data_IF_950537962482
#
_entry.id   IF_950537962482
#
_cell.length_a   1.000
_cell.length_b   1.000
_cell.length_c   1.000
_cell.angle_alpha   90.00
_cell.angle_beta   90.00
_cell.angle_gamma   90.00
#
_symmetry.space_group_name_H-M   'P 1'
#
loop_
_entity.id
_entity.type
_entity.pdbx_description
1 polymer ?
#
# COMPACT_ATOMS: atom_id res chain seq x y z
N UNK A 1 -29.07 6.92 1.47
CA UNK A 1 -28.97 8.40 0.69
C UNK A 1 -29.47 9.46 1.62
N UNK A 2 -28.87 10.13 2.00
CA UNK A 2 -29.80 11.27 2.67
C UNK A 2 -29.98 12.72 2.00
N UNK A 3 -29.57 13.14 0.94
CA UNK A 3 -30.54 13.78 0.74
C UNK A 3 -30.44 13.20 -1.35
N UNK A 4 -31.75 12.94 -1.49
CA UNK A 4 -31.85 12.58 -2.94
C UNK A 4 -31.90 13.90 -4.53
N UNK A 5 -31.94 15.05 -3.94
CA UNK A 5 -32.16 15.83 -4.85
C UNK A 5 -31.03 16.26 -5.50
N UNK A 6 -29.93 16.77 -5.09
CA UNK A 6 -28.73 17.59 -5.80
C UNK A 6 -27.56 15.85 -6.25
N UNK A 7 -27.25 15.12 -5.46
CA UNK A 7 -26.74 13.36 -5.41
C UNK A 7 -27.18 13.08 -7.08
N UNK A 8 -28.56 13.06 -7.33
CA UNK A 8 -28.59 12.50 -8.76
C UNK A 8 -28.68 13.27 -9.66
N UNK A 9 -28.11 14.30 -9.96
CA UNK A 9 -27.58 15.31 -10.68
C UNK A 9 -25.97 14.94 -10.94
N UNK A 10 -24.81 14.77 -9.59
CA UNK A 10 -23.97 14.79 -9.37
C UNK A 10 -23.31 13.34 -9.72
N UNK A 11 -23.98 12.46 -9.57
CA UNK A 11 -23.64 11.25 -9.47
C UNK A 11 -24.19 10.41 -10.93
N UNK A 12 -23.18 9.31 -11.72
CA UNK A 12 -23.65 8.54 -12.49
C UNK A 12 -24.30 7.45 -12.43
N UNK A 13 -25.85 7.77 -12.89
CA UNK A 13 -26.78 6.92 -12.60
C UNK A 13 -26.90 5.67 -13.38
N UNK A 14 -26.58 5.91 -14.79
CA UNK A 14 -25.86 5.03 -15.85
C UNK A 14 -24.93 3.87 -15.52
N UNK A 15 -25.27 3.08 -15.35
CA UNK A 15 -23.94 2.02 -15.74
C UNK A 15 -22.91 2.30 -16.64
N UNK A 16 -23.30 2.45 -17.61
CA UNK A 16 -22.44 3.15 -18.71
C UNK A 16 -21.29 4.26 -18.17
N UNK A 17 -22.10 5.16 -17.87
CA UNK A 17 -21.02 6.69 -17.05
C UNK A 17 -19.87 6.03 -15.29
N UNK A 18 -20.59 5.06 -14.84
CA UNK A 18 -19.61 4.78 -14.38
C UNK A 18 -18.29 3.56 -14.74
N UNK A 19 -18.50 2.75 -15.79
CA UNK A 19 -17.92 2.18 -16.13
C UNK A 19 -16.56 3.22 -17.25
N UNK A 20 -17.37 4.57 -17.56
CA UNK A 20 -16.17 5.22 -17.94
C UNK A 20 -15.14 6.21 -16.81
N UNK A 21 -15.92 6.15 -15.54
CA UNK A 21 -15.07 6.43 -14.07
C UNK A 21 -14.55 5.73 -14.14
N UNK A 22 -14.99 4.31 -13.81
CA UNK A 22 -13.93 3.21 -13.49
C UNK A 22 -12.69 2.90 -13.79
N UNK A 23 -12.87 3.06 -15.55
CA UNK A 23 -11.94 3.08 -16.69
C UNK A 23 -10.74 4.36 -16.31
N UNK A 24 -10.64 5.89 -15.86
CA UNK A 24 -9.95 6.33 -15.65
C UNK A 24 -9.57 6.26 -13.99
N UNK A 25 -9.94 5.69 -13.73
CA UNK A 25 -9.80 5.35 -11.85
C UNK A 25 -9.20 4.30 -12.16
N UNK A 26 -9.09 3.29 -12.89
CA UNK A 26 -7.93 2.17 -12.98
C UNK A 26 -6.82 2.82 -13.32
N UNK A 27 -6.87 3.72 -14.53
CA UNK A 27 -5.19 4.28 -15.20
C UNK A 27 -4.80 5.09 -14.25
N UNK A 28 -5.54 5.89 -13.56
CA UNK A 28 -5.27 6.50 -12.18
C UNK A 28 -4.74 5.74 -11.12
N UNK A 29 -4.97 4.55 -10.75
CA UNK A 29 -4.76 3.52 -9.65
C UNK A 29 -3.05 3.33 -10.50
N UNK A 30 -3.27 2.78 -11.66
CA UNK A 30 -1.97 2.07 -12.15
C UNK A 30 -0.81 3.59 -12.03
N UNK A 31 -0.99 4.07 -12.40
CA UNK A 31 -0.26 5.88 -12.43
C UNK A 31 0.04 5.88 -10.95
N UNK A 32 -0.69 5.71 -10.34
CA UNK A 32 -0.48 6.41 -8.99
C UNK A 32 0.45 5.48 -7.76
N UNK A 33 0.00 3.63 -8.52
CA UNK A 33 1.10 2.57 -7.62
C UNK A 33 2.44 2.61 -8.16
N UNK A 34 2.63 2.87 -9.47
CA UNK A 34 3.86 3.18 -10.36
C UNK A 34 4.57 4.06 -10.50
N UNK A 35 4.18 5.44 -9.59
CA UNK A 35 4.87 6.19 -8.89
C UNK A 35 5.29 6.18 -7.71
N UNK A 36 4.58 5.15 -6.65
CA UNK A 36 4.55 5.45 -5.89
C UNK A 36 6.19 4.14 -5.62
N UNK A 37 6.24 3.31 -6.65
CA UNK A 37 6.91 1.78 -6.84
C UNK A 37 8.65 2.96 -7.00
N UNK A 38 8.11 3.83 -8.03
CA UNK A 38 9.49 4.49 -8.53
C UNK A 38 9.98 5.88 -7.27
N UNK A 39 9.54 5.67 -6.29
CA UNK A 39 9.79 6.88 -5.20
C UNK A 39 10.32 6.00 -4.08
N UNK A 40 10.50 4.64 -4.00
CA UNK A 40 10.95 3.46 -3.05
C UNK A 40 12.67 3.90 -2.55
N UNK A 41 13.20 4.08 -1.39
CA UNK A 41 14.60 3.79 -1.29
C UNK A 41 14.51 2.47 -1.30
N UNK A 42 15.39 1.95 -2.22
CA UNK A 42 15.55 0.16 -1.92
C UNK A 42 16.84 0.23 -1.21
N UNK A 43 18.03 1.40 -1.12
CA UNK A 43 18.89 1.63 -0.35
C UNK A 43 18.46 1.35 1.46
N UNK A 44 17.83 2.42 1.81
CA UNK A 44 17.06 2.39 2.97
C UNK A 44 16.21 1.38 3.25
N UNK A 45 16.22 0.53 2.68
CA UNK A 45 15.98 -1.03 3.05
C UNK A 45 17.02 -1.82 3.58
N UNK A 46 17.95 -2.01 3.06
CA UNK A 46 19.17 -2.67 3.07
C UNK A 46 19.43 -2.11 4.45
N UNK A 47 19.90 -0.78 4.92
CA UNK A 47 20.33 0.08 5.91
C UNK A 47 19.91 -0.46 7.59
N UNK A 48 18.84 -0.44 7.24
CA UNK A 48 17.75 -0.91 8.86
C UNK A 48 17.71 -2.16 9.20
N UNK A 49 18.73 -3.28 8.65
CA UNK A 49 19.21 -4.33 8.90
C UNK A 49 17.59 -5.20 9.31
N UNK A 50 18.25 -6.11 10.22
CA UNK A 50 17.16 -7.51 10.98
C UNK A 50 16.15 -6.96 11.47
N UNK A 51 15.79 -5.69 12.29
CA UNK A 51 14.75 -4.88 12.68
C UNK A 51 13.44 -4.56 12.16
N UNK A 52 13.88 -3.70 10.75
CA UNK A 52 12.09 -3.74 10.22
C UNK A 52 12.07 -4.89 9.59
N UNK A 53 12.25 -6.01 8.68
CA UNK A 53 12.72 -7.52 8.63
C UNK A 53 11.85 -8.40 9.56
N UNK A 54 12.02 -8.28 10.97
CA UNK A 54 11.18 -8.49 11.97
C UNK A 54 10.00 -7.46 12.14
N UNK A 55 9.94 -6.37 12.22
CA UNK A 55 8.84 -5.73 12.12
C UNK A 55 7.68 -6.09 11.03
N UNK A 56 8.32 -6.05 9.90
CA UNK A 56 7.24 -6.00 8.87
C UNK A 56 6.75 -7.99 9.03
N UNK A 57 7.33 -8.80 9.05
CA UNK A 57 7.38 -10.41 9.32
C UNK A 57 6.32 -10.15 10.44
N UNK A 58 6.30 -10.37 11.55
CA UNK A 58 5.35 -9.89 12.93
C UNK A 58 3.97 -9.15 12.30
N UNK A 59 3.95 -8.24 11.31
CA UNK A 59 2.91 -7.02 11.26
C UNK A 59 2.76 -7.42 9.94
N UNK A 60 3.27 -8.57 9.06
CA UNK A 60 2.18 -9.20 8.02
C UNK A 60 1.89 -10.44 8.45
N UNK A 61 2.58 -11.24 9.39
CA UNK A 61 2.05 -12.90 9.45
C UNK A 61 0.93 -12.15 10.63
N UNK A 62 1.18 -11.88 11.36
CA UNK A 62 -0.53 -11.94 12.62
C UNK A 62 -1.40 -10.98 11.84
N UNK A 63 -1.77 -10.04 11.69
CA UNK A 63 -2.60 -9.82 11.11
C UNK A 63 -3.16 -10.51 9.65
N UNK A 64 -2.50 -11.35 8.88
CA UNK A 64 -2.63 -11.95 7.83
C UNK A 64 -3.62 -13.29 8.51
N UNK A 65 -2.96 -14.00 9.35
CA UNK A 65 -3.54 -14.95 10.26
C UNK A 65 -4.87 -14.48 10.84
N UNK A 66 -5.14 -13.41 11.35
CA UNK A 66 -6.22 -13.17 12.35
C UNK A 66 -7.23 -12.99 11.07
N UNK A 67 -7.12 -12.37 10.03
CA UNK A 67 -8.44 -11.82 9.15
C UNK A 67 -8.43 -13.41 8.50
N UNK A 68 -7.33 -14.26 7.97
CA UNK A 68 -8.08 -15.70 7.76
C UNK A 68 -8.60 -16.10 8.61
N UNK A 69 -8.72 -16.45 9.47
CA UNK A 69 -9.16 -16.83 10.81
C UNK A 69 -10.85 -16.17 10.93
N UNK A 70 -10.99 -14.78 10.87
CA UNK A 70 -12.38 -14.26 10.88
C UNK A 70 -12.50 -14.25 9.37
N UNK A 71 -11.66 -14.47 8.59
CA UNK A 71 -12.82 -14.60 7.31
C UNK A 71 -13.32 -16.13 6.50
N UNK A 72 -12.99 -17.01 7.55
CA UNK A 72 -13.28 -18.67 7.57
C UNK A 72 -14.58 -18.37 9.00
N UNK A 73 -14.59 -17.41 9.52
CA UNK A 73 -15.76 -17.76 10.22
C UNK A 73 -16.61 -16.95 10.26
N UNK A 74 -16.36 -16.16 8.95
CA UNK A 74 -17.95 -15.08 9.07
C UNK A 74 -18.96 -15.62 7.98
N UNK A 75 -20.19 -15.41 7.96
CA UNK A 75 -20.95 -16.35 7.14
C UNK A 75 -21.09 -15.63 5.92
N UNK A 76 -21.50 -17.17 5.05
CA UNK A 76 -21.53 -16.78 3.46
C UNK A 76 -21.97 -15.62 3.12
N UNK A 77 -23.21 -15.24 3.87
CA UNK A 77 -24.12 -13.60 3.36
C UNK A 77 -22.81 -12.55 3.10
N UNK A 78 -21.44 -12.67 3.81
CA UNK A 78 -20.50 -11.64 3.52
C UNK A 78 -19.62 -12.00 2.27
N UNK A 79 -19.62 -13.13 2.35
CA UNK A 79 -18.28 -13.82 0.71
C UNK A 79 -19.34 -13.48 0.04
N UNK A 80 -18.23 -13.09 -0.94
CA UNK A 80 -18.70 -12.36 -2.92
C UNK A 80 -19.14 -14.12 -3.45
N UNK A 81 -19.07 -13.87 -4.65
CA UNK A 81 -19.47 -14.79 -5.70
C UNK A 81 -18.18 -15.77 -5.54
N UNK A 82 -17.53 -15.84 -4.97
CA UNK A 82 -16.34 -16.81 -4.90
C UNK A 82 -15.68 -17.68 -3.47
N UNK A 83 -15.53 -18.61 -3.94
CA UNK A 83 -15.26 -19.59 -2.22
C UNK A 83 -14.75 -19.16 -1.07
N UNK A 84 -15.22 -19.58 0.19
CA UNK A 84 -14.70 -18.87 1.18
C UNK A 84 -13.64 -18.97 1.91
N UNK A 85 -12.51 -19.82 1.01
CA UNK A 85 -11.63 -19.69 1.50
C UNK A 85 -10.41 -18.67 0.94
N UNK A 86 -11.26 -18.38 -0.45
CA UNK A 86 -10.92 -17.10 -1.60
C UNK A 86 -10.88 -15.96 -0.56
N UNK A 87 -12.24 -15.85 -0.31
CA UNK A 87 -12.64 -14.85 0.90
C UNK A 87 -11.82 -14.50 2.04
N UNK A 88 -11.71 -15.59 2.63
CA UNK A 88 -10.61 -15.61 3.71
C UNK A 88 -9.27 -14.70 3.54
N UNK A 89 -8.36 -15.52 2.63
CA UNK A 89 -7.17 -15.47 2.25
C UNK A 89 -7.07 -13.98 1.71
N UNK A 90 -8.28 -13.49 1.24
CA UNK A 90 -8.25 -11.89 0.67
C UNK A 90 -8.67 -11.34 1.81
N UNK A 91 -9.22 -11.58 3.31
CA UNK A 91 -9.59 -10.75 4.25
C UNK A 91 -8.26 -10.21 5.05
N UNK A 92 -7.71 -11.57 4.91
CA UNK A 92 -6.50 -11.75 5.41
C UNK A 92 -5.35 -10.63 5.42
N UNK A 93 -5.21 -10.52 3.70
CA UNK A 93 -3.83 -9.62 2.69
C UNK A 93 -5.10 -8.22 3.28
N UNK A 94 -6.17 -8.24 2.79
CA UNK A 94 -6.47 -6.66 3.09
C UNK A 94 -6.43 -6.30 4.52
N UNK A 95 -6.48 -7.30 5.65
CA UNK A 95 -5.78 -6.71 7.21
C UNK A 95 -4.35 -6.91 7.49
N UNK A 96 -3.32 -7.04 6.65
CA UNK A 96 -1.95 -7.18 6.87
C UNK A 96 -1.51 -5.94 6.14
N UNK A 97 -2.25 -5.20 5.29
CA UNK A 97 -1.79 -4.16 4.35
C UNK A 97 -1.38 -2.81 5.23
N UNK A 98 -0.40 -1.94 4.50
CA UNK A 98 -0.14 -0.48 5.46
C UNK A 98 -0.57 0.13 4.53
N UNK A 99 -0.57 1.52 4.99
CA UNK A 99 -0.13 2.67 3.81
C UNK A 99 1.06 3.57 3.59
N UNK A 100 2.22 3.12 3.07
CA UNK A 100 3.21 3.70 3.26
C UNK A 100 3.38 5.64 3.25
N UNK A 101 2.83 6.13 2.55
CA UNK A 101 2.25 7.58 1.88
C UNK A 101 1.53 7.81 3.07
N UNK A 102 0.61 7.40 3.93
CA UNK A 102 -0.49 7.95 5.06
C UNK A 102 0.70 7.45 6.54
N UNK A 103 1.54 7.01 6.42
CA UNK A 103 2.48 7.11 7.38
C UNK A 103 3.79 7.71 7.54
N UNK A 104 4.21 8.19 5.98
CA UNK A 104 5.17 9.16 5.97
C UNK A 104 4.38 10.49 6.55
N UNK A 105 3.28 10.78 5.63
CA UNK A 105 2.60 12.06 5.99
C UNK A 105 2.05 11.97 7.39
N UNK A 106 2.13 11.12 8.00
CA UNK A 106 1.85 11.28 9.19
C UNK A 106 3.57 11.54 10.40
N UNK A 107 4.17 10.96 9.59
CA UNK A 107 5.68 11.39 10.30
C UNK A 107 5.88 12.49 9.75
N UNK A 108 5.81 13.04 9.13
CA UNK A 108 6.07 14.50 8.77
C UNK A 108 5.61 15.30 9.23
N UNK A 109 4.09 15.17 8.92
CA UNK A 109 3.24 16.04 9.92
C UNK A 109 3.97 16.18 11.33
N UNK A 110 4.60 15.11 12.48
CA UNK A 110 4.69 15.12 13.78
C UNK A 110 5.99 15.54 14.00
N UNK A 111 6.68 15.71 12.90
CA UNK A 111 8.10 15.90 12.46
C UNK A 111 9.06 14.79 13.19
N UNK A 112 8.45 13.27 12.85
CA UNK A 112 9.46 12.57 13.73
C UNK A 112 10.41 11.39 12.29
N UNK A 113 10.36 12.15 11.29
CA UNK A 113 11.20 11.40 10.33
C UNK A 113 12.51 11.28 10.59
N UNK A 114 13.62 12.44 11.52
CA UNK A 114 14.38 12.77 11.83
C UNK A 114 14.79 11.42 13.13
N UNK A 115 14.00 10.47 13.94
CA UNK A 115 13.93 10.05 14.87
C UNK A 115 14.14 8.28 14.10
N UNK A 116 14.87 7.72 15.14
CA UNK A 116 15.23 5.77 14.32
C UNK A 116 13.91 5.03 14.33
N UNK A 117 13.11 5.54 15.20
CA UNK A 117 11.63 4.48 14.98
C UNK A 117 10.87 5.11 13.94
N UNK A 118 10.78 6.42 13.22
CA UNK A 118 10.22 7.08 12.52
C UNK A 118 10.76 6.65 10.85
N UNK A 119 12.04 6.45 11.07
CA UNK A 119 12.51 5.49 9.83
C UNK A 119 11.89 4.23 9.76
N UNK A 120 12.48 3.67 10.79
CA UNK A 120 12.18 2.37 11.34
C UNK A 120 10.94 1.50 10.36
N UNK A 121 9.61 2.79 10.99
CA UNK A 121 7.98 2.31 10.75
C UNK A 121 8.52 2.68 9.08
N UNK A 122 8.91 3.89 8.40
CA UNK A 122 8.83 3.59 7.14
C UNK A 122 9.42 2.74 6.38
N UNK A 123 10.36 1.98 6.67
CA UNK A 123 11.07 0.93 6.23
C UNK A 123 10.02 -0.39 6.59
N UNK A 124 9.82 -0.61 7.78
CA UNK A 124 8.99 -1.71 7.68
C UNK A 124 7.70 -1.48 6.69
N UNK A 125 7.21 -0.44 6.98
CA UNK A 125 5.96 -0.16 5.38
C UNK A 125 6.61 -0.42 3.93
N UNK A 126 7.46 0.15 3.59
CA UNK A 126 8.25 -0.43 2.16
C UNK A 126 8.10 -2.03 2.23
N UNK A 127 8.35 -2.51 3.37
CA UNK A 127 8.26 -4.09 2.70
C UNK A 127 7.28 -4.69 3.31
N UNK A 128 6.28 -3.97 3.74
CA UNK A 128 4.79 -4.48 3.91
C UNK A 128 3.86 -4.16 2.78
N UNK A 129 4.15 -3.16 1.76
CA UNK A 129 3.67 -2.63 0.59
C UNK A 129 3.90 -3.72 -0.49
N UNK A 130 5.53 -3.82 -0.51
CA UNK A 130 6.36 -4.82 -1.21
C UNK A 130 5.19 -6.26 -1.27
N UNK A 131 4.97 -7.02 0.01
CA UNK A 131 4.51 -7.94 0.25
C UNK A 131 2.71 -7.91 0.10
N UNK A 132 2.46 -6.67 -0.17
CA UNK A 132 1.18 -6.99 0.19
C UNK A 132 0.90 -6.68 -1.57
N UNK A 133 1.39 -6.27 -2.47
CA UNK A 133 1.13 -6.34 -3.82
C UNK A 133 1.48 -7.81 -4.17
N UNK A 134 2.40 -8.70 -3.87
CA UNK A 134 2.60 -10.05 -3.63
C UNK A 134 1.53 -10.91 -4.04
N UNK A 135 0.74 -10.91 -2.27
CA UNK A 135 -0.02 -11.22 -2.17
C UNK A 135 -1.68 -11.07 -2.55
N UNK A 136 -1.63 -9.82 -2.92
CA UNK A 136 -3.19 -9.56 -3.88
C UNK A 136 -2.76 -10.25 -4.73
N UNK A 137 -1.91 -10.25 -5.30
CA UNK A 137 -1.78 -10.91 -7.25
C UNK A 137 -2.03 -12.20 -6.88
N UNK A 138 -1.36 -13.01 -5.85
CA UNK A 138 -1.48 -14.34 -5.78
C UNK A 138 -3.37 -14.80 -5.09
N UNK A 139 -3.64 -13.73 -4.42
CA UNK A 139 -5.66 -13.73 -4.32
C UNK A 139 -5.86 -13.78 -5.25
N UNK A 140 -5.75 -12.56 -6.26
CA UNK A 140 -6.76 -12.02 -7.51
C UNK A 140 -6.36 -13.24 -8.43
N UNK A 141 -5.11 -14.28 -8.78
CA UNK A 141 -4.97 -15.82 -9.10
C UNK A 141 -5.59 -16.20 -9.09
N UNK A 142 -6.08 -16.85 -7.73
CA UNK A 142 -6.75 -17.65 -6.89
C UNK A 142 -8.39 -17.85 -7.33
N UNK A 143 -8.74 -16.21 -7.25
CA UNK A 143 -9.87 -16.07 -7.69
C UNK A 143 -10.27 -15.60 -9.34
N UNK A 144 -9.74 -15.99 -10.10
CA UNK A 144 -9.68 -15.97 -11.21
C UNK A 144 -9.52 -17.18 -11.67
N UNK A 145 -8.81 -18.04 -11.22
CA UNK A 145 -8.66 -19.88 -11.98
C UNK A 145 -8.75 -20.89 -10.98
N UNK A 146 -9.71 -20.34 -9.68
CA UNK A 146 -9.90 -21.24 -8.74
C UNK A 146 -8.89 -21.83 -8.05
N UNK A 147 -9.40 -22.71 -7.10
CA UNK A 147 -8.41 -23.52 -5.92
C UNK A 147 -8.08 -25.00 -6.49
N UNK A 148 -7.24 -24.92 -6.92
CA UNK A 148 -6.94 -26.18 -7.73
C UNK A 148 -5.26 -25.94 -7.67
N UNK A 149 -4.93 -27.00 -6.39
CA UNK A 149 -3.45 -27.04 -5.82
C UNK A 149 -2.84 -26.28 -7.25
N UNK A 150 -2.66 -26.88 -8.38
CA UNK A 150 -2.45 -26.72 -9.36
C UNK A 150 -2.36 -25.65 -10.34
N UNK A 151 -3.45 -25.00 -10.34
CA UNK A 151 -3.61 -23.21 -10.40
C UNK A 151 -2.78 -22.56 -9.48
N UNK A 152 -2.78 -22.84 -7.92
CA UNK A 152 -1.88 -21.94 -7.19
C UNK A 152 -0.57 -22.18 -7.84
N UNK A 153 0.01 -22.93 -7.98
CA UNK A 153 1.56 -23.58 -7.99
C UNK A 153 1.83 -22.88 -9.41
N UNK A 154 0.96 -22.66 -10.15
CA UNK A 154 0.94 -22.00 -11.71
C UNK A 154 0.99 -20.48 -11.40
N UNK A 155 0.28 -19.76 -10.35
CA UNK A 155 0.14 -18.47 -10.20
C UNK A 155 1.44 -18.11 -9.18
N UNK A 156 2.38 -18.77 -8.55
CA UNK A 156 3.38 -18.49 -7.67
C UNK A 156 4.73 -18.89 -8.85
N UNK A 157 4.39 -19.80 -9.79
CA UNK A 157 5.19 -19.87 -10.94
C UNK A 157 5.15 -18.52 -11.71
N UNK A 158 4.19 -18.32 -12.20
CA UNK A 158 4.02 -16.98 -12.86
C UNK A 158 4.26 -15.54 -12.37
N UNK A 159 3.89 -15.56 -10.93
CA UNK A 159 4.65 -14.30 -9.91
C UNK A 159 6.03 -14.27 -10.07
N UNK A 160 7.03 -15.63 -9.78
CA UNK A 160 7.81 -15.94 -10.00
C UNK A 160 8.37 -15.43 -11.50
N UNK A 161 8.19 -15.79 -12.31
CA UNK A 161 8.69 -15.51 -13.44
C UNK A 161 8.28 -13.84 -13.66
N UNK A 162 7.56 -12.98 -13.70
CA UNK A 162 7.65 -11.66 -13.86
C UNK A 162 8.46 -11.13 -13.04
N UNK A 163 9.04 -11.43 -11.68
CA UNK A 163 10.10 -11.11 -11.07
C UNK A 163 11.41 -11.71 -11.81
N UNK A 164 11.42 -12.78 -12.28
CA UNK A 164 12.82 -12.60 -12.88
C UNK A 164 13.08 -12.20 -13.88
N UNK A 165 12.07 -12.05 -15.05
CA UNK A 165 11.72 -11.20 -16.24
C UNK A 165 11.93 -9.80 -15.82
N UNK A 166 11.22 -8.77 -14.78
CA UNK A 166 11.75 -7.49 -14.54
C UNK A 166 13.08 -7.16 -14.41
N UNK A 167 13.69 -8.45 -13.38
CA UNK A 167 15.58 -8.36 -12.86
C UNK A 167 16.27 -8.66 -14.26
N UNK A 168 15.97 -9.54 -15.16
CA UNK A 168 16.79 -9.52 -15.84
C UNK A 168 16.86 -9.13 -17.36
N UNK A 169 15.16 -8.71 -17.64
CA UNK A 169 14.99 -8.05 -19.31
C UNK A 169 14.58 -6.34 -18.74
N UNK A 170 13.76 -6.32 -17.65
CA UNK A 170 13.07 -5.63 -17.35
C UNK A 170 13.63 -4.42 -16.72
N UNK A 171 14.82 -4.73 -16.24
CA UNK A 171 16.04 -3.79 -16.09
C UNK A 171 16.96 -3.17 -17.27
N UNK A 172 17.65 -3.70 -18.21
CA UNK A 172 18.46 -3.08 -19.29
C UNK A 172 17.25 -2.68 -20.31
N UNK A 173 16.07 -3.07 -20.04
CA UNK A 173 14.98 -2.51 -21.43
C UNK A 173 14.74 -0.92 -20.84
N UNK A 174 13.75 -0.87 -19.62
CA UNK A 174 13.95 0.51 -18.73
C UNK A 174 15.67 1.37 -18.47
N UNK A 175 16.55 0.51 -18.29
CA UNK A 175 17.71 1.35 -18.55
C UNK A 175 17.80 2.25 -19.65
N UNK A 176 17.47 1.68 -21.07
CA UNK A 176 17.91 1.75 -22.20
C UNK A 176 16.76 2.70 -22.94
N UNK A 177 15.32 2.68 -22.42
CA UNK A 177 14.57 3.25 -22.60
C UNK A 177 14.59 4.76 -21.99
N UNK A 178 14.99 5.19 -20.66
CA UNK A 178 15.33 6.12 -20.14
C UNK A 178 16.58 6.69 -20.54
N UNK A 179 17.39 6.25 -20.76
CA UNK A 179 18.79 7.11 -21.65
C UNK A 179 18.73 7.29 -23.07
N UNK A 180 17.18 7.53 -23.69
CA UNK A 180 16.42 7.66 -24.75
C UNK A 180 16.37 8.94 -24.58
N UNK A 181 15.44 8.97 -23.45
CA UNK A 181 14.61 9.61 -23.06
C UNK A 181 15.03 11.08 -22.34
N UNK A 182 16.74 10.44 -21.99
CA UNK A 182 17.25 11.85 -21.27
C UNK A 182 17.98 12.45 -22.23
N UNK A 183 18.19 12.44 -23.59
CA UNK A 183 19.01 12.60 -24.53
C UNK A 183 18.22 13.99 -24.71
N UNK A 184 16.51 14.54 -24.97
CA UNK A 184 15.98 16.02 -24.26
C UNK A 184 16.14 16.25 -22.83
N UNK A 185 16.60 17.65 -23.01
CA UNK A 185 16.09 18.76 -21.30
C UNK A 185 15.21 18.24 -21.29
N UNK A 186 13.98 18.48 -21.94
CA UNK A 186 12.20 18.30 -21.63
C UNK A 186 12.06 17.53 -20.80
N UNK A 187 11.05 17.12 -20.02
CA UNK A 187 10.17 16.79 -19.10
C UNK A 187 9.35 15.84 -19.24
N UNK A 188 9.32 16.19 -20.62
CA UNK A 188 7.91 15.32 -21.62
C UNK A 188 8.11 13.89 -22.05
N UNK A 189 9.38 13.48 -22.72
CA UNK A 189 9.82 12.18 -22.86
C UNK A 189 10.17 11.26 -21.81
N UNK A 190 10.65 12.24 -20.60
CA UNK A 190 10.89 11.11 -19.64
C UNK A 190 9.51 10.88 -18.96
N UNK A 191 8.87 11.55 -18.86
CA UNK A 191 6.91 11.42 -18.53
C UNK A 191 6.45 10.66 -19.41
N UNK A 192 6.47 10.47 -20.74
CA UNK A 192 6.02 9.66 -21.60
C UNK A 192 6.41 8.70 -21.68
N UNK A 193 7.96 7.44 -21.36
CA UNK A 193 8.62 6.71 -20.87
C UNK A 193 8.14 6.68 -19.64
N UNK A 194 7.83 7.26 -18.39
CA UNK A 194 7.02 6.68 -17.31
C UNK A 194 5.89 5.71 -17.53
N UNK A 195 4.76 6.64 -18.08
CA UNK A 195 3.58 6.49 -18.21
C UNK A 195 3.74 5.19 -19.11
N UNK A 196 4.02 4.94 -20.17
CA UNK A 196 4.15 3.89 -21.18
C UNK A 196 4.77 2.80 -20.55
N UNK A 197 5.84 2.32 -19.39
CA UNK A 197 6.44 1.49 -19.38
C UNK A 197 5.70 1.14 -18.16
N UNK A 198 4.64 1.70 -17.20
CA UNK A 198 3.98 1.74 -16.33
C UNK A 198 2.91 1.06 -16.88
N UNK A 199 2.07 1.47 -17.72
CA UNK A 199 0.88 0.93 -18.55
C UNK A 199 1.33 -0.62 -19.39
N UNK A 200 2.52 -0.67 -19.94
CA UNK A 200 2.79 -2.16 -20.53
C UNK A 200 3.09 -2.97 -19.51
N UNK A 201 3.95 -2.57 -18.42
CA UNK A 201 4.15 -3.57 -17.02
C UNK A 201 2.56 -4.32 -16.84
N UNK A 202 1.50 -2.89 -16.57
CA UNK A 202 0.48 -3.26 -16.31
C UNK A 202 -0.19 -4.38 -16.88
N UNK A 203 -0.41 -3.89 -18.25
CA UNK A 203 -1.17 -5.28 -19.18
C UNK A 203 -0.45 -6.30 -19.64
N UNK A 204 1.24 -6.09 -19.27
CA UNK A 204 2.08 -7.45 -19.37
C UNK A 204 1.36 -8.24 -18.09
N UNK A 205 1.11 -7.43 -16.86
CA UNK A 205 0.47 -8.54 -15.98
C UNK A 205 -0.49 -8.82 -15.99
N UNK A 206 -1.47 -8.41 -16.59
CA UNK A 206 -3.00 -8.89 -16.56
C UNK A 206 -3.30 -9.61 -17.55
N UNK A 207 -2.28 -9.63 -19.14
CA UNK A 207 -2.81 -11.04 -20.00
C UNK A 207 -1.82 -12.40 -19.00
N UNK A 208 -1.24 -12.38 -18.56
CA UNK A 208 -0.63 -13.34 -17.50
C UNK A 208 -1.78 -14.05 -16.35
N UNK A 209 -2.82 -13.42 -16.19
CA UNK A 209 -3.99 -13.54 -15.02
C UNK A 209 -3.85 -13.27 -13.90
N UNK A 210 -2.30 -12.24 -13.54
CA UNK A 210 -2.20 -11.36 -12.85
C UNK A 210 -2.23 -10.00 -12.48
N UNK A 211 -2.57 -9.82 -11.33
CA UNK A 211 -3.61 -8.22 -11.64
C UNK A 211 -2.43 -6.71 -11.77
N UNK A 212 -3.29 -6.22 -12.45
CA UNK A 212 -2.29 -4.85 -13.29
C UNK A 212 -1.55 -4.30 -12.30
N UNK A 213 -2.17 -3.57 -10.98
CA UNK A 213 -1.26 -3.02 -10.41
C UNK A 213 -0.38 -3.65 -9.61
N UNK A 214 -0.04 -4.79 -9.78
CA UNK A 214 1.30 -5.77 -9.36
C UNK A 214 2.54 -5.22 -10.41
N UNK A 215 2.18 -5.34 -11.93
CA UNK A 215 3.05 -4.64 -12.89
C UNK A 215 3.15 -3.40 -12.97
N UNK A 216 2.05 -2.44 -12.38
CA UNK A 216 2.34 -1.38 -12.17
C UNK A 216 3.40 -0.99 -11.35
N UNK A 217 3.55 -1.48 -10.16
CA UNK A 217 4.37 -1.31 -8.90
C UNK A 217 5.66 -1.89 -9.07
N UNK A 218 5.84 -2.98 -9.64
CA UNK A 218 7.16 -3.56 -10.60
C UNK A 218 7.93 -2.75 -11.29
N UNK A 219 6.84 -2.03 -11.92
CA UNK A 219 7.81 -1.25 -12.97
C UNK A 219 8.66 0.49 -12.22
N UNK A 220 7.51 0.61 -11.25
CA UNK A 220 8.31 1.44 -10.71
C UNK A 220 9.20 1.16 -10.07
N UNK A 221 9.49 0.00 -9.11
CA UNK A 221 10.96 -0.39 -8.64
C UNK A 221 12.19 -0.30 -9.49
N UNK A 222 11.61 -1.07 -10.83
CA UNK A 222 12.77 -0.84 -11.76
C UNK A 222 13.49 0.92 -12.10
N UNK A 223 12.30 1.56 -12.52
CA UNK A 223 12.40 2.93 -12.74
C UNK A 223 13.22 2.97 -11.01
N UNK A 224 12.82 3.36 -9.69
CA UNK A 224 14.02 3.50 -8.79
C UNK A 224 15.16 3.22 -9.17
N UNK A 225 15.48 1.62 -9.24
CA UNK A 225 16.87 1.70 -9.61
C UNK A 225 17.63 1.24 -10.71
N UNK A 226 17.10 2.54 -11.82
CA UNK A 226 18.09 2.90 -12.53
C UNK A 226 18.84 3.81 -12.21
N UNK A 227 18.60 4.28 -11.65
CA UNK A 227 18.84 5.93 -11.06
C UNK A 227 17.44 6.75 -10.88
N UNK A 228 17.30 7.49 -9.17
CA UNK A 228 16.11 8.27 -9.53
C UNK A 228 15.90 9.19 -10.59
N UNK A 229 14.71 9.15 -11.44
CA UNK A 229 14.46 9.93 -12.19
C UNK A 229 14.39 11.44 -11.77
N UNK A 230 15.45 12.20 -12.36
CA UNK A 230 15.08 13.57 -12.15
C UNK A 230 13.53 13.85 -11.21
N UNK A 231 13.49 14.05 -9.53
CA UNK A 231 12.34 14.34 -9.36
C UNK A 231 11.61 15.17 -9.96
N UNK A 232 12.22 16.54 -10.30
CA UNK A 232 11.96 17.64 -10.63
C UNK A 232 11.42 16.93 -12.56
N UNK A 233 11.57 16.60 -13.17
CA UNK A 233 11.52 16.09 -14.13
C UNK A 233 9.92 15.32 -14.02
N UNK A 234 9.74 14.28 -13.20
CA UNK A 234 8.56 13.84 -12.56
C UNK A 234 7.74 14.67 -11.79
N UNK A 235 8.08 15.76 -11.47
CA UNK A 235 6.59 16.38 -10.66
C UNK A 235 5.53 16.79 -11.54
N UNK A 236 5.78 17.08 -12.69
CA UNK A 236 4.24 17.31 -13.29
C UNK A 236 3.19 16.08 -13.37
N UNK A 237 3.92 14.94 -14.01
CA UNK A 237 2.97 13.57 -13.88
C UNK A 237 2.48 13.33 -12.13
N UNK A 238 3.46 13.56 -11.53
CA UNK A 238 3.41 13.15 -9.79
C UNK A 238 2.02 14.27 -9.86
N UNK A 239 2.01 15.66 -10.09
CA UNK A 239 0.77 16.40 -9.73
C UNK A 239 -0.80 16.38 -10.28
N UNK A 240 -0.20 15.94 -11.58
CA UNK A 240 -1.69 15.55 -12.31
C UNK A 240 -2.11 13.91 -11.81
N UNK A 241 -1.40 13.32 -11.35
CA UNK A 241 -1.49 11.96 -10.76
C UNK A 241 -2.28 11.97 -9.33
N UNK A 242 -1.64 13.42 -8.68
CA UNK A 242 -2.31 12.96 -7.37
C UNK A 242 -3.53 14.27 -7.11
N UNK A 243 -3.27 14.94 -7.78
CA UNK A 243 -4.45 16.74 -7.76
C UNK A 243 -5.96 15.59 -8.87
N UNK A 244 -5.55 14.65 -9.47
CA UNK A 244 -6.62 14.66 -10.94
C UNK A 244 -6.96 12.94 -10.84
N UNK A 245 -6.20 12.14 -11.13
CA UNK A 245 -6.53 10.62 -10.74
C UNK A 245 -6.98 10.00 -9.89
N UNK A 246 -5.98 10.50 -8.35
CA UNK A 246 -5.90 9.67 -7.30
C UNK A 246 -7.63 10.01 -6.90
N UNK A 247 -7.71 11.79 -6.69
CA UNK A 247 -9.20 11.88 -6.21
C UNK A 247 -10.42 11.29 -7.26
N UNK A 248 -10.20 11.05 -8.12
CA UNK A 248 -11.31 10.33 -9.21
C UNK A 248 -11.02 8.78 -8.74
N UNK A 249 -10.22 8.38 -8.65
CA UNK A 249 -10.15 6.65 -7.96
C UNK A 249 -10.98 6.52 -6.74
N UNK A 250 -10.47 7.80 -6.11
CA UNK A 250 -11.44 7.41 -4.26
C UNK A 250 -12.57 7.92 -4.42
N UNK A 251 -13.27 9.02 -5.18
CA UNK A 251 -14.52 9.14 -5.89
C UNK A 251 -14.98 7.98 -6.26
N UNK A 252 -14.41 7.39 -7.26
CA UNK A 252 -15.21 6.11 -7.85
C UNK A 252 -15.13 5.02 -6.53
N UNK A 253 -14.15 4.77 -5.95
CA UNK A 253 -14.14 3.84 -4.59
C UNK A 253 -15.58 4.11 -3.66
N UNK A 254 -15.79 5.52 -3.42
CA UNK A 254 -16.45 5.89 -2.08
C UNK A 254 -17.93 6.10 -3.21
N UNK A 255 -18.51 6.00 -4.18
CA UNK A 255 -19.10 5.62 -4.55
C UNK A 255 -19.99 4.25 -5.02
N UNK A 256 -18.93 3.40 -4.53
CA UNK A 256 -19.40 1.66 -4.42
C UNK A 256 -19.98 1.72 -3.17
N UNK A 257 -19.07 2.93 -2.24
CA UNK A 257 -19.59 2.13 -0.55
C UNK A 257 -21.35 2.61 -0.45
N UNK A 258 -21.39 1.33 0.26
CA UNK A 258 -23.19 1.55 1.03
C UNK A 258 -22.92 1.52 2.40
N UNK A 259 -23.07 2.70 3.33
CA UNK A 259 -23.38 3.43 4.16
C UNK A 259 -24.58 2.90 4.51
N UNK A 260 -25.33 2.63 4.20
CA UNK A 260 -26.87 2.39 4.12
C UNK A 260 -26.95 0.67 4.92
N UNK A 261 -25.87 0.01 4.76
CA UNK A 261 -25.87 -1.28 5.15
C UNK A 261 -25.61 -1.53 5.96
N UNK A 262 -24.92 -0.52 7.06
CA UNK A 262 -24.48 -0.50 8.52
C UNK A 262 -25.31 -0.39 9.66
N UNK A 263 -27.15 0.40 9.15
CA UNK A 263 -27.84 0.48 9.59
C UNK A 263 -28.47 -1.34 10.42
N UNK A 264 -28.17 -2.30 9.67
CA UNK A 264 -28.57 -3.54 9.46
C UNK A 264 -27.67 -3.96 11.05
N UNK A 265 -27.94 -4.39 12.25
CA UNK A 265 -26.92 -4.22 13.53
C UNK A 265 -26.15 -5.71 13.00
N UNK A 266 -26.82 -6.30 12.18
CA UNK A 266 -25.54 -7.71 12.10
C UNK A 266 -24.41 -6.82 11.22
N UNK A 267 -24.92 -6.27 10.33
CA UNK A 267 -23.46 -6.09 9.28
C UNK A 267 -22.36 -4.98 9.79
N UNK A 268 -23.13 -4.40 11.22
CA UNK A 268 -22.49 -3.11 12.05
C UNK A 268 -21.65 -4.16 13.08
N UNK A 269 -22.27 -5.37 13.06
CA UNK A 269 -21.21 -6.31 14.29
C UNK A 269 -19.88 -6.76 13.93
N UNK A 270 -20.27 -7.13 12.35
CA UNK A 270 -19.18 -7.73 12.00
C UNK A 270 -18.48 -6.45 11.15
N UNK A 271 -18.68 -5.42 11.39
CA UNK A 271 -17.92 -4.63 10.97
C UNK A 271 -17.21 -3.56 12.07
N UNK A 272 -17.65 -3.98 13.26
CA UNK A 272 -16.97 -3.74 14.83
C UNK A 272 -15.94 -5.28 14.62
N UNK A 273 -16.47 -6.35 14.38
CA UNK A 273 -15.39 -7.17 15.04
C UNK A 273 -14.24 -7.27 13.65
N UNK A 274 -14.38 -6.72 12.72
CA UNK A 274 -13.17 -6.89 11.74
C UNK A 274 -12.35 -5.53 11.67
N UNK A 275 -13.02 -4.40 12.14
CA UNK A 275 -12.13 -3.03 12.91
C UNK A 275 -11.29 -3.82 14.08
N UNK A 276 -12.00 -3.90 15.17
CA UNK A 276 -11.31 -4.38 16.33
C UNK A 276 -9.96 -5.61 15.89
N UNK A 277 -10.51 -6.92 14.77
CA UNK A 277 -9.06 -7.61 14.39
C UNK A 277 -8.46 -6.78 13.86
N UNK A 278 -8.64 -6.21 12.64
CA UNK A 278 -7.78 -4.93 12.15
C UNK A 278 -6.48 -4.37 13.20
N UNK A 279 -7.31 -3.80 14.13
CA UNK A 279 -6.39 -3.18 14.84
C UNK A 279 -5.61 -3.50 15.63
N UNK A 280 -6.02 -5.20 16.10
CA UNK A 280 -5.58 -5.47 17.11
C UNK A 280 -4.28 -6.56 16.24
N UNK A 281 -4.29 -7.14 15.38
CA UNK A 281 -4.06 -8.20 14.32
C UNK A 281 -2.51 -6.76 13.95
N UNK A 282 -2.53 -6.30 13.59
CA UNK A 282 -1.52 -5.30 13.02
C UNK A 282 -0.99 -4.54 14.14
N UNK A 283 -1.84 -4.04 15.30
CA UNK A 283 -0.69 -3.24 16.53
C UNK A 283 0.29 -4.57 17.38
N UNK A 284 -0.40 -5.74 17.78
CA UNK A 284 0.32 -6.85 18.17
C UNK A 284 1.35 -7.41 17.08
N UNK A 285 1.36 -7.35 16.03
CA UNK A 285 2.46 -7.80 14.79
C UNK A 285 3.50 -7.10 15.15
N UNK A 286 3.59 -5.66 14.84
CA UNK A 286 4.17 -4.70 14.55
C UNK A 286 4.65 -4.63 16.10
N UNK A 287 4.32 -4.56 17.40
CA UNK A 287 4.50 -4.62 18.85
C UNK A 287 5.23 -5.62 18.77
N UNK A 288 5.27 -6.69 19.06
CA UNK A 288 5.76 -8.12 19.10
C UNK A 288 7.17 -7.75 18.28
N UNK A 289 7.23 -7.97 16.69
CA UNK A 289 8.48 -7.77 16.17
C UNK A 289 9.45 -6.47 16.33
N UNK A 290 8.73 -5.17 17.08
CA UNK A 290 9.61 -4.48 18.23
C UNK A 290 10.88 -5.25 19.12
N UNK A 291 9.72 -5.63 19.82
CA UNK A 291 10.20 -6.20 21.08
C UNK A 291 11.38 -7.35 21.13
N UNK A 292 11.15 -8.14 20.24
CA UNK A 292 12.36 -9.02 19.25
C UNK A 292 13.14 -8.61 18.63
N UNK A 293 12.86 -7.30 18.62
CA UNK A 293 13.93 -6.25 17.94
C UNK A 293 14.71 -5.48 19.10
N UNK A 294 14.49 -5.80 19.82
CA UNK A 294 14.89 -5.49 21.17
C UNK A 294 14.72 -3.81 21.83
N UNK A 295 13.44 -3.57 21.20
CA UNK A 295 13.46 -2.18 21.39
C UNK A 295 12.53 -1.72 22.80
N UNK A 296 12.46 -0.52 23.35
CA UNK A 296 11.68 -0.50 24.05
C UNK A 296 10.50 -0.53 24.51
N UNK A 297 9.46 -0.10 25.26
CA UNK A 297 8.07 -0.57 25.13
C UNK A 297 7.49 0.30 24.40
N UNK A 298 7.60 1.76 24.94
CA UNK A 298 7.41 2.76 23.99
C UNK A 298 7.54 3.31 22.51
N UNK A 299 8.86 2.70 22.20
CA UNK A 299 8.69 2.13 20.73
C UNK A 299 8.52 1.35 19.93
N UNK A 300 7.92 0.08 20.96
CA UNK A 300 7.48 -0.67 20.36
C UNK A 300 5.35 -0.29 19.94
N UNK A 301 5.05 0.79 21.23
CA UNK A 301 3.69 1.20 20.79
C UNK A 301 3.62 2.09 20.00
N UNK A 302 4.85 2.94 19.61
CA UNK A 302 5.17 4.01 18.68
C UNK A 302 4.93 3.34 16.96
N UNK A 303 5.63 1.97 17.14
CA UNK A 303 5.52 1.23 15.75
C UNK A 303 4.61 0.63 15.52
N UNK A 304 3.69 0.29 16.54
CA UNK A 304 2.17 -0.82 16.56
C UNK A 304 1.36 0.58 16.30
N UNK A 305 1.96 1.95 16.85
CA UNK A 305 0.61 2.91 16.05
C UNK A 305 0.72 3.33 14.84
N UNK A 306 2.35 3.18 14.46
CA UNK A 306 2.60 4.03 12.83
C UNK A 306 2.46 2.77 12.09
N UNK A 307 2.43 1.58 12.16
CA UNK A 307 2.14 0.46 11.28
C UNK A 307 0.87 0.52 11.20
N UNK A 308 -0.36 1.37 12.09
CA UNK A 308 -1.80 0.43 11.94
C UNK A 308 -2.50 2.27 10.76
N UNK A 309 -1.55 2.79 10.08
CA UNK A 309 -2.17 3.91 9.40
C UNK A 309 -2.35 3.17 8.26
N UNK A 310 -3.73 2.82 7.68
CA UNK A 310 -4.14 2.60 6.31
C UNK A 310 -4.23 3.57 5.25
N UNK A 311 -5.08 3.09 4.37
CA UNK A 311 -5.93 4.31 3.48
C UNK A 311 -5.28 3.55 2.15
N UNK A 312 -4.70 4.55 1.36
CA UNK A 312 -4.79 4.39 -0.18
C UNK A 312 -4.93 2.84 -0.89
N UNK A 313 -3.62 1.72 0.16
CA UNK A 313 -3.16 0.86 -0.66
C UNK A 313 -4.70 -0.03 -0.27
N UNK A 314 -4.92 0.13 0.78
CA UNK A 314 -6.32 -1.07 1.22
C UNK A 314 -7.67 -0.96 0.50
N UNK A 315 -7.97 0.97 0.16
CA UNK A 315 -8.93 1.22 -1.08
C UNK A 315 -8.47 0.51 -1.90
N UNK A 316 -7.13 0.10 -2.87
CA UNK A 316 -7.39 0.21 -3.64
C UNK A 316 -7.02 -1.88 -3.66
N UNK A 317 -6.71 -2.25 -2.54
CA UNK A 317 -6.80 -4.15 -2.01
C UNK A 317 -8.43 -4.12 -2.42
N UNK A 318 -9.57 -3.72 -1.78
CA UNK A 318 -10.88 -3.60 -1.47
C UNK A 318 -11.47 -3.51 -3.03
N UNK A 319 -11.05 -2.71 -3.71
CA UNK A 319 -11.32 -2.06 -5.30
C UNK A 319 -11.24 -3.48 -5.84
N UNK A 320 -10.36 -4.14 -6.18
CA UNK A 320 -9.68 -5.13 -6.48
C UNK A 320 -10.29 -6.30 -5.85
N UNK A 321 -10.60 -6.65 -4.61
CA UNK A 321 -11.53 -7.76 -4.20
C UNK A 321 -13.13 -7.32 -4.67
N UNK A 322 -13.57 -6.36 -5.09
CA UNK A 322 -14.78 -6.23 -4.97
C UNK A 322 -15.25 -6.62 -6.45
N UNK A 323 -14.11 -6.05 -7.43
CA UNK A 323 -14.09 -6.67 -8.76
C UNK A 323 -13.82 -7.26 -9.44
N UNK A 324 -13.26 -8.76 -8.54
CA UNK A 324 -13.09 -10.15 -8.66
C UNK A 324 -14.24 -10.61 -8.28
N UNK A 325 -15.01 -10.03 -7.24
CA UNK A 325 -16.82 -10.69 -6.59
C UNK A 325 -16.44 -11.43 -5.64
N UNK A 326 -14.62 -11.35 -5.11
CA UNK A 326 -14.08 -12.12 -3.61
C UNK A 326 -14.93 -11.61 -2.61
N UNK A 327 -15.10 -10.54 -2.44
CA UNK A 327 -15.86 -9.37 -1.51
C UNK A 327 -17.39 -8.93 -1.91
N UNK A 328 -18.28 -8.81 -0.68
CA UNK A 328 -19.52 -8.10 -1.21
C UNK A 328 -19.76 -6.72 -0.76
N UNK A 329 -20.77 -5.84 -1.20
CA UNK A 329 -20.22 -4.70 -1.09
C UNK A 329 -20.59 -3.50 0.48
N UNK A 330 -20.83 -5.22 0.93
CA UNK A 330 -20.94 -4.96 2.78
C UNK A 330 -19.36 -4.84 2.97
N UNK A 331 -18.78 -6.13 3.21
CA UNK A 331 -17.41 -6.36 3.26
C UNK A 331 -16.60 -5.26 2.55
N UNK A 332 -16.69 -4.07 1.47
CA UNK A 332 -16.25 -3.73 0.68
C UNK A 332 -16.44 -2.59 1.83
N UNK A 333 -17.30 -2.30 2.26
CA UNK A 333 -17.88 -1.06 2.85
C UNK A 333 -17.11 -0.82 4.21
N UNK A 334 -16.72 -1.78 4.85
CA UNK A 334 -16.16 -2.81 6.10
C UNK A 334 -14.84 -2.02 6.16
N UNK A 335 -14.10 -2.58 5.11
CA UNK A 335 -12.32 -2.51 4.76
C UNK A 335 -12.25 -0.95 4.80
N UNK A 336 -13.38 -0.39 3.96
CA UNK A 336 -12.93 1.31 3.62
C UNK A 336 -13.11 2.13 4.68
N UNK A 337 -14.10 1.92 5.99
CA UNK A 337 -14.38 1.88 6.99
C UNK A 337 -12.41 1.83 8.07
N UNK A 338 -12.60 0.76 8.32
CA UNK A 338 -11.25 0.05 8.73
C UNK A 338 -9.76 0.86 8.12
N UNK A 339 -9.90 1.23 6.96
CA UNK A 339 -9.02 2.61 6.65
C UNK A 339 -9.25 3.56 6.83
N UNK A 340 -10.27 4.66 7.23
CA UNK A 340 -10.50 5.15 7.34
C UNK A 340 -10.13 5.50 9.10
N UNK A 341 -10.84 4.63 10.01
CA UNK A 341 -10.90 4.99 11.19
C UNK A 341 -9.45 4.43 12.27
N UNK A 342 -8.77 3.49 11.07
CA UNK A 342 -7.41 3.66 11.99
C UNK A 342 -6.46 4.44 11.56
N UNK A 343 -6.49 5.21 10.09
CA UNK A 343 -5.73 6.55 9.63
C UNK A 343 -6.50 7.25 10.90
N UNK A 344 -7.63 7.27 11.55
CA UNK A 344 -7.68 8.65 12.12
C UNK A 344 -6.94 8.39 13.51
N UNK A 345 -7.14 7.27 14.07
CA UNK A 345 -6.61 6.92 15.39
C UNK A 345 -5.22 6.45 15.38
N UNK A 346 -4.14 6.09 14.28
CA UNK A 346 -2.82 6.20 14.13
C UNK A 346 -1.74 7.54 15.08
N UNK A 347 -2.28 8.39 14.28
CA UNK A 347 -1.45 9.67 14.92
C UNK A 347 -1.62 10.38 16.26
N UNK A 348 -2.87 10.29 16.76
CA UNK A 348 -3.23 10.35 18.45
C UNK A 348 -2.02 9.63 19.55
N UNK A 349 -2.60 7.99 19.15
CA UNK A 349 -1.72 7.18 19.76
C UNK A 349 0.34 7.54 19.69
N UNK A 350 0.41 7.25 17.95
CA UNK A 350 1.78 7.61 17.86
C UNK A 350 2.10 8.89 18.91
N UNK A 351 1.68 10.25 18.73
CA UNK A 351 2.11 10.92 19.68
C UNK A 351 2.39 10.80 21.15
N UNK A 352 1.38 10.41 22.19
CA UNK A 352 1.60 9.76 22.92
C UNK A 352 2.15 8.85 23.66
N UNK A 353 2.79 7.48 22.16
CA UNK A 353 3.77 6.98 22.79
C UNK A 353 5.45 7.47 22.90
N UNK A 354 5.51 8.72 20.90
CA UNK A 354 6.44 9.01 21.29
C UNK A 354 7.01 10.07 22.09
N UNK A 355 6.25 10.81 22.92
CA UNK A 355 6.57 11.71 24.34
C UNK A 355 7.07 11.42 24.94
N UNK A 356 7.11 9.13 25.09
CA UNK A 356 7.58 8.89 26.54
C UNK A 356 8.82 8.08 25.78
N UNK A 357 9.58 8.30 24.79
CA UNK A 357 10.82 7.82 23.93
C UNK A 357 12.37 8.56 24.02
N UNK A 358 12.57 8.33 24.50
CA UNK A 358 13.67 9.41 24.71
C UNK A 358 14.34 9.67 23.25
N UNK A 359 14.81 11.08 23.37
CA UNK A 359 16.10 11.70 21.83
C UNK A 359 17.27 11.12 22.50
N UNK A 360 17.81 10.34 21.53
CA UNK A 360 19.29 10.07 21.51
C UNK A 360 20.04 11.13 21.01
N UNK A 361 21.35 11.51 21.57
CA UNK A 361 22.20 12.16 20.93
C UNK A 361 22.21 12.93 18.98
N UNK A 362 22.29 11.69 18.70
CA UNK A 362 22.21 11.03 16.89
C UNK A 362 20.75 11.74 16.37
N UNK A 363 20.24 11.51 16.87
CA UNK A 363 18.93 11.97 16.59
C UNK A 363 18.43 13.76 16.92
N UNK A 364 19.23 13.89 18.07
CA UNK A 364 19.08 15.40 18.11
C UNK A 364 20.08 16.06 17.18
N UNK A 365 21.23 15.36 16.98
CA UNK A 365 22.21 16.44 15.58
C UNK A 365 21.24 16.15 14.58
N UNK A 366 20.65 15.28 13.64
CA UNK A 366 19.70 14.86 12.51
C UNK A 366 18.50 15.69 12.47
N UNK A 367 18.03 16.31 13.75
CA UNK A 367 16.78 17.01 14.21
C UNK A 367 17.74 18.84 13.98
N UNK A 368 18.93 18.83 14.53
CA UNK A 368 19.38 20.26 14.00
C UNK A 368 19.70 20.77 13.02
N UNK A 369 20.48 19.65 12.33
CA UNK A 369 21.03 19.38 10.95
C UNK A 369 19.96 19.67 9.86
N UNK A 370 18.35 19.18 10.02
CA UNK A 370 17.07 19.62 9.41
C UNK A 370 16.83 20.74 9.69
N UNK A 371 16.80 21.28 10.87
CA UNK A 371 16.90 23.05 10.99
C UNK A 371 17.78 23.83 10.92
N UNK A 372 18.58 23.37 9.89
CA UNK A 372 19.51 24.37 9.63
C UNK A 372 20.63 24.67 10.39
N UNK A 373 20.52 24.49 12.18
CA UNK A 373 21.42 24.71 12.91
C UNK A 373 22.85 24.53 12.84
N UNK A 374 23.43 23.23 11.95
CA UNK A 374 24.27 22.49 12.25
C UNK A 374 25.07 21.74 10.53
N UNK A 375 25.80 22.34 10.27
CA UNK A 375 26.10 21.50 9.02
C UNK A 375 26.45 19.80 9.50
N UNK A 376 25.99 19.00 8.34
CA UNK A 376 26.11 17.23 8.53
C UNK A 376 27.84 16.99 8.70
N UNK A 377 27.99 16.01 9.72
CA UNK A 377 29.49 16.07 9.93
C UNK A 377 29.91 15.09 8.95
N UNK A 378 31.18 15.53 8.54
CA UNK A 378 31.69 14.71 7.33
C UNK A 378 31.78 13.12 7.83
N UNK A 379 31.42 12.45 6.88
CA UNK A 379 31.27 11.12 6.64
C UNK A 379 32.85 10.69 6.51
N UNK A 380 33.65 9.89 7.89
CA UNK A 380 34.58 9.81 7.98
C UNK A 380 34.61 8.19 7.47
N UNK A 381 35.14 8.11 6.39
CA UNK A 381 35.52 6.88 6.06
C UNK A 381 36.00 6.40 6.79
N UNK A 382 35.80 4.91 7.26
CA UNK A 382 36.90 4.05 8.23
C UNK A 382 37.08 3.30 7.28
N UNK A 383 38.42 4.34 7.24
CA UNK A 383 39.70 3.05 6.53
C UNK A 383 40.61 2.20 7.74
N UNK A 384 40.08 1.14 7.27
CA UNK A 384 40.47 -0.22 8.49
C UNK A 384 39.66 -1.25 7.83
#
# INVERSE_FOLDING_TARGET
MVAPGPSAWLIPQQAEQFHLLDAVGQIGVLLLVGLTGAHLDLKLIRRQGSAAVKVSGFGLVVPLGFGVVTGLLLPQSLVGNRDQTVFAVFLGVAMCVSAIPVIAKTLIDMNLMHRDIGQLTLTAGMVDDAFGWLMLSVVSAMATTGLRIGSIGVSLALLAGVIVFAVVAGRPLTRTAFRLAARSEEATPTIATTVVLILLASAGTHVLGLESVFGAFIMGLLISGYGKPDPVKLAPLRTVVLAVFAPVFFATAGLRMDLTALARPKVLGFALLILAVAIAGKFIGAYLGARTSRLGKWEALALGAGMNARGVIEVIVAMVGLRLGVISTEVFTIIILVAVVTSVIAPPILRVAMSRVRLTPEEDERRQAHLGLVQPAPVLERVG
#
